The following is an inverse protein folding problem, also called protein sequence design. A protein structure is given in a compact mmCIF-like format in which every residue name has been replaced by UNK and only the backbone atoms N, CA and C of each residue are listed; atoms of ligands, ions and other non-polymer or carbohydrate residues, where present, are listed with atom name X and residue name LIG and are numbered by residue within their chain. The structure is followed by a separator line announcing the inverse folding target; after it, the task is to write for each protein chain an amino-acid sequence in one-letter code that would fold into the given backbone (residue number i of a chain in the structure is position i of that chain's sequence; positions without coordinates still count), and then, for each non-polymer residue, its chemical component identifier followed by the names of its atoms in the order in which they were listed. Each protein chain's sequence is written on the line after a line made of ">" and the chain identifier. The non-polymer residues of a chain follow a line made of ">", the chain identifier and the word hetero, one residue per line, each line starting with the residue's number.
data_IF_949554173528
#
_entry.id   IF_949554173528
#
_cell.length_a   1.000
_cell.length_b   1.000
_cell.length_c   1.000
_cell.angle_alpha   90.00
_cell.angle_beta   90.00
_cell.angle_gamma   90.00
#
_symmetry.space_group_name_H-M   'P 1'
#
loop_
_entity.id
_entity.type
_entity.pdbx_description
1 polymer ?
#
# COMPACT_ATOMS: atom_id res chain seq x y z
N UNK A 1 4.91 38.50 32.44
CA UNK A 1 3.59 37.56 32.13
C UNK A 1 3.12 37.96 30.88
N UNK A 2 2.87 39.07 30.47
CA UNK A 2 1.74 39.30 29.46
C UNK A 2 2.63 38.92 27.78
N UNK A 3 4.13 39.44 28.06
CA UNK A 3 4.85 38.47 26.82
C UNK A 3 5.06 36.96 26.49
N UNK A 4 5.27 36.41 27.99
CA UNK A 4 5.32 35.16 27.81
C UNK A 4 3.81 34.10 27.85
N UNK A 5 2.38 35.29 27.45
CA UNK A 5 1.33 34.44 27.61
C UNK A 5 1.19 34.64 25.63
N UNK A 6 1.84 35.47 25.00
CA UNK A 6 1.87 35.99 24.34
C UNK A 6 2.50 34.56 23.54
N UNK A 7 3.09 34.74 23.24
CA UNK A 7 4.21 33.79 23.50
C UNK A 7 3.63 32.37 23.17
N UNK A 8 3.05 32.05 24.57
CA UNK A 8 2.31 30.65 24.63
C UNK A 8 1.49 30.20 23.43
N UNK A 9 0.39 31.31 23.52
CA UNK A 9 -0.63 31.40 22.64
C UNK A 9 -0.09 31.25 20.82
N UNK A 10 0.83 31.80 20.73
CA UNK A 10 1.42 31.73 19.13
C UNK A 10 1.95 30.24 19.00
N UNK A 11 2.63 29.50 20.10
CA UNK A 11 3.08 28.46 20.04
C UNK A 11 2.02 27.19 19.79
N UNK A 12 1.02 27.53 20.79
CA UNK A 12 -0.46 26.79 20.04
C UNK A 12 -1.20 26.85 18.94
N UNK A 13 -1.21 27.98 18.60
CA UNK A 13 -1.95 28.25 17.01
C UNK A 13 -0.90 27.49 16.13
N UNK A 14 0.63 27.82 16.00
CA UNK A 14 1.71 27.07 15.05
C UNK A 14 1.41 25.44 15.49
N UNK A 15 1.02 24.76 16.82
CA UNK A 15 0.59 23.42 16.21
C UNK A 15 -0.84 23.17 15.96
N UNK A 16 -1.50 23.85 15.98
CA UNK A 16 -2.61 23.20 15.50
C UNK A 16 -2.48 23.79 14.29
N UNK A 17 -2.08 24.57 13.41
CA UNK A 17 -2.11 24.83 12.06
C UNK A 17 -1.34 24.01 11.53
N UNK A 18 0.14 22.85 12.09
CA UNK A 18 0.70 22.24 12.12
C UNK A 18 0.28 20.93 11.68
N UNK A 19 -0.91 20.85 12.63
CA UNK A 19 -1.26 19.14 12.54
C UNK A 19 -2.24 19.59 11.81
N UNK A 20 -3.40 20.37 11.42
CA UNK A 20 -4.27 20.45 10.21
C UNK A 20 -3.73 19.96 8.77
N UNK A 21 -2.09 20.64 8.63
CA UNK A 21 -1.37 20.57 7.57
C UNK A 21 -0.99 19.36 7.02
N UNK A 22 -0.52 18.76 8.27
CA UNK A 22 -0.23 17.28 8.08
C UNK A 22 -1.57 16.60 7.70
N UNK A 23 -2.32 16.28 8.54
CA UNK A 23 -3.30 15.53 8.64
C UNK A 23 -4.22 15.90 6.75
N UNK A 24 -4.01 17.14 6.17
CA UNK A 24 -4.89 17.31 4.96
C UNK A 24 -3.82 16.76 3.79
N UNK A 25 -2.43 16.87 4.00
CA UNK A 25 -1.38 17.04 3.40
C UNK A 25 -0.73 15.23 3.36
N UNK A 26 -0.95 14.36 3.91
CA UNK A 26 0.29 13.24 4.25
C UNK A 26 -1.42 11.90 4.88
N UNK A 27 -0.72 10.90 4.39
CA UNK A 27 -2.33 10.00 4.48
C UNK A 27 -1.66 9.40 6.85
N UNK A 28 -0.20 9.84 6.60
CA UNK A 28 -0.26 9.48 8.42
C UNK A 28 0.23 10.82 8.73
N UNK A 29 -0.16 10.80 9.89
CA UNK A 29 0.51 12.01 10.94
C UNK A 29 1.82 11.63 11.68
N UNK A 30 2.28 11.95 12.75
CA UNK A 30 3.95 11.13 13.59
C UNK A 30 2.74 10.60 14.66
N UNK A 31 1.58 10.54 14.93
CA UNK A 31 0.96 9.75 16.32
C UNK A 31 0.10 8.30 15.51
N UNK A 32 -0.04 8.26 13.91
CA UNK A 32 -0.76 7.06 13.88
C UNK A 32 0.01 6.75 12.55
N UNK A 33 1.47 6.91 12.64
CA UNK A 33 2.38 6.74 11.50
C UNK A 33 2.65 4.87 11.94
N UNK A 34 2.48 3.49 10.95
CA UNK A 34 2.64 2.33 11.22
C UNK A 34 4.23 2.18 11.60
N UNK A 35 4.71 1.38 12.48
CA UNK A 35 5.68 0.87 13.42
C UNK A 35 6.30 -0.25 12.96
N UNK A 36 5.78 -1.31 12.32
CA UNK A 36 6.17 -2.34 11.86
C UNK A 36 6.34 -2.80 10.51
N UNK A 37 6.08 -3.50 9.76
CA UNK A 37 6.94 -3.59 8.27
C UNK A 37 7.06 -2.40 7.84
N UNK A 38 6.38 -1.67 7.66
CA UNK A 38 6.94 0.04 6.85
C UNK A 38 7.90 0.19 7.07
N UNK A 39 7.74 0.84 8.44
CA UNK A 39 9.04 1.53 8.68
C UNK A 39 10.57 0.81 8.81
N UNK A 40 10.15 -0.31 8.46
CA UNK A 40 11.97 -1.28 7.80
C UNK A 40 12.02 -1.07 6.53
N UNK A 41 11.24 -0.39 5.59
CA UNK A 41 11.45 -0.32 3.99
C UNK A 41 12.23 1.35 4.18
N UNK A 42 13.16 2.13 5.49
CA UNK A 42 13.38 3.16 5.11
C UNK A 42 11.71 4.58 4.88
N UNK A 43 11.26 4.00 5.10
CA UNK A 43 9.97 5.33 5.42
C UNK A 43 9.59 5.97 6.22
N UNK A 44 9.16 6.90 6.53
CA UNK A 44 8.46 7.63 7.80
C UNK A 44 6.95 8.50 7.18
N UNK A 45 6.33 8.48 8.20
CA UNK A 45 5.41 9.74 8.08
C UNK A 45 5.14 10.55 6.70
N UNK A 46 6.64 11.46 6.51
CA UNK A 46 6.68 12.18 5.55
C UNK A 46 6.51 11.96 4.34
N UNK A 47 7.05 10.17 3.87
CA UNK A 47 7.07 9.56 2.64
C UNK A 47 5.33 9.09 2.21
N UNK A 48 4.87 9.27 2.94
CA UNK A 48 3.18 9.00 2.87
C UNK A 48 2.56 9.99 2.37
N UNK A 49 2.91 11.13 1.54
CA UNK A 49 2.20 12.34 0.86
C UNK A 49 0.45 12.04 -0.06
N UNK A 50 -0.70 12.71 0.25
CA UNK A 50 -1.48 12.79 -0.45
C UNK A 50 -1.40 12.91 -2.57
N UNK A 51 -1.66 12.69 -3.30
CA UNK A 51 -3.03 11.53 -3.66
C UNK A 51 -1.68 10.11 -3.52
N UNK A 52 -2.13 9.32 -2.90
CA UNK A 52 -1.86 7.85 -2.44
C UNK A 52 -2.93 6.80 -3.85
N UNK A 53 -2.50 6.41 -4.50
CA UNK A 53 -3.24 4.98 -5.57
C UNK A 53 -2.70 3.78 -4.99
N UNK A 54 -3.86 2.89 -4.85
CA UNK A 54 -3.46 1.17 -5.48
C UNK A 54 -3.55 0.85 -6.38
N UNK A 55 -2.42 0.39 -7.21
CA UNK A 55 -2.04 0.02 -8.87
C UNK A 55 -2.19 -1.69 -8.59
N UNK A 56 -3.18 -2.19 -9.35
CA UNK A 56 -2.76 -3.49 -9.31
C UNK A 56 -2.71 -4.46 -10.64
N UNK A 57 -1.62 -5.16 -10.87
CA UNK A 57 -1.47 -5.62 -12.73
C UNK A 57 -1.78 -7.35 -11.72
N UNK A 58 -2.54 -7.74 -12.94
CA UNK A 58 -2.87 -9.47 -13.09
C UNK A 58 -2.54 -9.93 -13.86
N UNK A 59 -1.90 -11.25 -13.54
CA UNK A 59 -1.57 -12.61 -14.83
C UNK A 59 -2.41 -13.02 -14.66
N UNK A 60 -3.00 -14.01 -15.64
CA UNK A 60 -3.79 -15.27 -16.07
C UNK A 60 -2.77 -16.40 -15.51
N UNK A 61 -3.29 -17.79 -15.23
CA UNK A 61 -2.61 -18.73 -15.60
C UNK A 61 -1.75 -19.24 -16.27
N UNK A 62 -2.15 -18.66 -17.68
CA UNK A 62 -1.37 -18.21 -19.01
C UNK A 62 -0.26 -17.24 -19.05
N UNK A 63 -0.08 -16.64 -17.87
CA UNK A 63 0.73 -15.59 -17.76
C UNK A 63 0.49 -14.65 -18.96
N UNK A 64 -1.06 -14.57 -19.22
CA UNK A 64 -1.39 -12.96 -19.74
C UNK A 64 -1.75 -12.12 -19.45
N UNK A 65 -1.58 -10.64 -19.57
CA UNK A 65 -1.80 -9.79 -18.63
C UNK A 65 -3.36 -9.26 -18.45
N UNK A 66 -3.92 -9.43 -17.69
CA UNK A 66 -5.11 -9.35 -17.82
C UNK A 66 -6.02 -8.17 -17.55
N UNK A 67 -5.34 -7.24 -16.76
CA UNK A 67 -6.27 -5.80 -16.35
C UNK A 67 -5.46 -4.69 -15.14
N UNK A 68 -5.64 -3.30 -15.35
CA UNK A 68 -4.78 -2.93 -14.91
C UNK A 68 -6.28 -2.25 -14.08
N UNK A 69 -5.56 -1.74 -12.16
CA UNK A 69 -7.04 -1.11 -11.94
C UNK A 69 -6.19 0.00 -10.61
N UNK A 70 -6.77 1.08 -10.33
CA UNK A 70 -6.62 2.23 -9.53
C UNK A 70 -7.79 2.08 -8.62
N UNK A 71 -7.22 1.72 -7.27
CA UNK A 71 -8.04 2.26 -5.84
C UNK A 71 -7.89 3.88 -5.64
N UNK A 72 -8.23 4.84 -5.32
CA UNK A 72 -7.86 6.18 -4.97
C UNK A 72 -8.75 6.22 -3.98
N UNK A 73 -9.82 5.39 -3.51
CA UNK A 73 -10.26 5.95 -1.86
C UNK A 73 -8.96 5.36 -0.49
N UNK A 74 -9.04 6.72 -0.14
CA UNK A 74 -7.94 6.76 0.68
C UNK A 74 -8.07 6.04 2.51
N UNK A 75 -9.41 5.77 2.52
CA UNK A 75 -9.55 4.82 3.65
C UNK A 75 -9.00 3.76 3.49
N UNK A 76 -9.36 2.98 1.93
CA UNK A 76 -8.98 1.46 1.59
C UNK A 76 -8.18 1.74 1.52
N UNK A 77 -7.12 2.51 0.77
CA UNK A 77 -5.63 2.59 0.70
C UNK A 77 -4.92 2.75 2.41
N UNK A 78 -4.99 3.03 3.09
CA UNK A 78 -5.03 3.30 4.31
C UNK A 78 -5.02 1.98 5.25
N UNK A 79 -6.25 1.65 5.26
CA UNK A 79 -6.61 0.66 5.95
C UNK A 79 -5.32 -0.98 5.13
N UNK A 80 -4.98 -0.67 4.19
CA UNK A 80 -4.72 -2.36 3.38
C UNK A 80 -3.22 -2.20 3.87
N UNK A 81 -2.51 -0.29 3.54
CA UNK A 81 -1.29 -0.56 3.96
C UNK A 81 -0.85 -0.73 5.67
N UNK A 82 -1.66 -0.43 6.25
CA UNK A 82 -1.71 -0.93 7.95
C UNK A 82 -2.15 -2.48 8.02
N UNK A 83 -2.73 -3.24 7.20
CA UNK A 83 -2.70 -4.63 7.30
C UNK A 83 -1.62 -5.38 6.89
N UNK A 84 -0.94 -4.87 5.71
CA UNK A 84 0.69 -5.14 5.09
C UNK A 84 1.83 -4.78 6.30
N UNK A 85 1.66 -3.61 7.07
CA UNK A 85 2.51 -3.40 8.20
C UNK A 85 2.12 -3.99 9.03
N UNK A 86 0.97 -4.64 9.54
CA UNK A 86 1.29 -5.53 10.79
C UNK A 86 1.12 -7.52 10.31
N UNK A 87 1.43 -7.47 8.79
CA UNK A 87 1.48 -8.73 8.32
C UNK A 87 2.76 -9.56 9.18
N UNK A 88 2.78 -10.50 9.33
CA UNK A 88 3.59 -11.46 10.08
C UNK A 88 4.78 -11.79 8.75
N UNK A 89 6.19 -11.60 9.34
CA UNK A 89 7.03 -11.71 8.04
C UNK A 89 7.33 -13.60 8.68
N UNK A 90 7.70 -13.81 7.63
CA UNK A 90 7.83 -15.74 7.44
C UNK A 90 9.48 -15.58 7.36
N UNK A 91 9.82 -16.32 9.01
CA UNK A 91 11.38 -16.09 8.71
C UNK A 91 12.03 -17.09 8.30
N UNK A 92 13.04 -16.70 7.49
CA UNK A 92 13.56 -18.31 6.97
C UNK A 92 13.10 -19.07 5.78
N UNK A 93 11.73 -18.39 5.47
CA UNK A 93 11.12 -18.49 4.26
C UNK A 93 11.84 -18.15 2.74
N UNK A 94 11.76 -19.46 2.26
CA UNK A 94 12.55 -19.04 1.34
C UNK A 94 11.57 -18.55 -0.49
N UNK A 95 12.40 -18.60 -1.67
CA UNK A 95 11.85 -18.50 -2.71
C UNK A 95 11.43 -20.02 -3.36
N UNK A 96 12.51 -20.71 -2.90
CA UNK A 96 12.53 -22.27 -3.20
C UNK A 96 10.88 -22.53 -2.79
N UNK A 97 11.07 -22.70 -1.24
CA UNK A 97 9.69 -22.95 -0.55
C UNK A 97 8.48 -22.25 -0.62
N UNK A 98 8.90 -20.71 -1.45
CA UNK A 98 7.28 -19.95 -2.10
C UNK A 98 7.03 -21.00 -3.61
N UNK A 99 7.70 -21.15 -4.47
CA UNK A 99 7.31 -21.81 -5.25
C UNK A 99 7.41 -23.16 -4.98
N UNK A 100 7.47 -23.96 -4.02
CA UNK A 100 7.06 -25.23 -3.80
C UNK A 100 5.66 -25.58 -3.42
N UNK A 101 5.41 -24.91 -2.67
CA UNK A 101 4.31 -24.28 -1.59
C UNK A 101 2.64 -24.96 -2.74
N UNK A 102 2.86 -23.85 -3.98
CA UNK A 102 2.37 -24.38 -4.78
C UNK A 102 2.71 -24.63 -6.00
N UNK A 103 2.71 -25.63 -6.55
CA UNK A 103 2.71 -25.85 -8.01
C UNK A 103 2.55 -25.19 -8.89
N UNK A 104 3.38 -24.83 -10.14
CA UNK A 104 2.93 -23.67 -11.01
C UNK A 104 1.17 -23.78 -11.35
N UNK A 105 0.62 -25.01 -11.79
CA UNK A 105 -1.04 -25.08 -12.23
C UNK A 105 -1.65 -24.99 -11.06
N UNK A 106 -1.02 -24.77 -9.78
CA UNK A 106 -2.48 -24.59 -8.74
C UNK A 106 -2.65 -23.43 -7.78
N UNK A 107 -1.84 -22.91 -8.16
CA UNK A 107 -1.11 -21.33 -8.25
C UNK A 107 -2.70 -20.18 -8.25
N UNK A 108 -2.94 -20.35 -9.38
CA UNK A 108 -3.75 -19.60 -9.77
C UNK A 108 -3.58 -18.60 -10.42
N UNK A 109 -4.03 -17.29 -10.97
CA UNK A 109 -3.97 -15.97 -11.21
C UNK A 109 -2.95 -15.25 -10.38
N UNK A 110 -1.62 -14.47 -10.79
CA UNK A 110 -1.11 -13.88 -9.81
C UNK A 110 -1.35 -12.53 -10.15
N UNK A 111 -1.48 -11.78 -8.85
CA UNK A 111 -1.62 -10.38 -8.32
C UNK A 111 -0.39 -9.51 -8.09
N UNK A 112 0.25 -8.28 -8.87
CA UNK A 112 1.05 -7.55 -8.12
C UNK A 112 0.32 -6.12 -7.47
N UNK A 113 0.30 -5.85 -6.01
CA UNK A 113 -0.47 -4.84 -5.48
C UNK A 113 1.16 -3.90 -5.50
N UNK A 114 0.81 -2.69 -6.08
CA UNK A 114 1.73 -1.50 -6.01
C UNK A 114 1.20 0.02 -5.40
N UNK A 115 1.35 0.29 -4.25
CA UNK A 115 0.97 1.31 -3.50
C UNK A 115 2.09 3.00 -4.20
N UNK A 116 1.48 3.31 -4.78
CA UNK A 116 1.96 4.84 -5.65
C UNK A 116 1.75 6.03 -5.15
N UNK A 117 2.26 6.83 -4.70
CA UNK A 117 2.42 8.31 -4.25
C UNK A 117 2.32 9.33 -5.73
N UNK A 118 1.30 9.36 -6.37
CA UNK A 118 0.74 10.35 -7.33
C UNK A 118 0.94 11.48 -7.61
N UNK A 119 2.35 11.52 -8.64
CA UNK A 119 3.01 13.00 -8.60
C UNK A 119 2.13 13.92 -10.10
N UNK A 120 1.70 12.86 -10.98
CA UNK A 120 1.17 13.40 -12.09
C UNK A 120 0.16 12.13 -12.73
N UNK A 121 -0.82 12.28 -13.27
CA UNK A 121 -1.56 11.21 -14.88
C UNK A 121 -1.24 11.47 -15.87
N UNK A 122 -1.58 10.79 -16.35
CA UNK A 122 -1.19 11.11 -17.93
C UNK A 122 -2.16 10.84 -18.64
N UNK A 123 -2.59 11.52 -20.33
CA UNK A 123 -3.66 11.42 -21.05
C UNK A 123 -4.30 10.31 -20.85
N UNK A 124 -3.82 8.68 -20.52
CA UNK A 124 -4.70 7.68 -20.94
C UNK A 124 -4.71 7.47 -19.32
N UNK A 125 -4.96 8.13 -18.04
CA UNK A 125 -5.08 8.09 -16.99
C UNK A 125 -4.74 7.50 -16.01
N UNK A 126 -3.19 6.97 -16.31
CA UNK A 126 -2.24 6.83 -15.76
C UNK A 126 -1.79 6.93 -14.63
N UNK A 127 -1.32 6.52 -13.53
CA UNK A 127 -0.83 7.61 -12.21
C UNK A 127 0.84 7.35 -12.16
N UNK A 128 1.50 7.92 -12.29
CA UNK A 128 2.73 8.61 -12.48
C UNK A 128 3.61 9.00 -11.02
N UNK A 129 4.72 8.44 -10.96
CA UNK A 129 4.89 9.16 -9.45
C UNK A 129 5.95 7.57 -8.22
N UNK A 130 6.03 8.23 -7.44
CA UNK A 130 6.99 7.11 -6.22
C UNK A 130 6.21 5.86 -6.15
N UNK A 131 6.99 4.66 -6.37
CA UNK A 131 6.25 3.79 -5.90
C UNK A 131 6.74 3.56 -4.14
N UNK A 132 6.05 3.04 -3.77
CA UNK A 132 6.39 2.98 -1.98
C UNK A 132 5.93 1.64 -1.32
N UNK A 133 5.14 1.04 -1.80
CA UNK A 133 5.22 -0.33 -1.63
C UNK A 133 5.05 -0.84 -2.80
N UNK A 134 5.32 -2.30 -2.91
CA UNK A 134 5.16 -3.82 -4.03
C UNK A 134 5.64 -4.63 -3.73
N UNK A 135 3.79 -5.69 -3.63
CA UNK A 135 4.05 -6.98 -3.29
C UNK A 135 3.72 -7.88 -4.45
N UNK A 136 3.73 -8.67 -4.25
CA UNK A 136 3.15 -10.31 -5.33
C UNK A 136 2.26 -11.02 -4.51
N UNK A 137 1.43 -11.95 -5.21
CA UNK A 137 0.54 -12.99 -4.09
C UNK A 137 0.01 -13.86 -5.02
N UNK A 138 -0.38 -15.06 -5.01
CA UNK A 138 -0.69 -16.14 -6.48
C UNK A 138 -2.58 -15.99 -5.69
N UNK A 139 -3.56 -16.24 -6.62
CA UNK A 139 -4.92 -16.62 -5.98
C UNK A 139 -4.90 -17.32 -4.64
N UNK A 140 -4.21 -18.72 -4.98
CA UNK A 140 -4.60 -19.94 -4.20
C UNK A 140 -3.31 -20.03 -3.50
N UNK A 141 -2.63 -18.76 -2.60
CA UNK A 141 -1.33 -19.01 -1.94
C UNK A 141 -1.83 -17.83 -1.00
N UNK A 142 -1.08 -18.01 0.11
CA UNK A 142 -1.45 -16.98 1.41
C UNK A 142 -0.41 -16.12 1.93
N UNK A 143 0.73 -16.09 0.92
CA UNK A 143 1.99 -15.73 1.07
C UNK A 143 2.13 -14.34 0.27
N UNK A 144 2.33 -13.20 0.38
CA UNK A 144 3.09 -12.24 0.44
C UNK A 144 4.38 -12.13 -0.02
N UNK A 145 4.68 -11.95 -1.01
CA UNK A 145 6.24 -11.71 -2.04
C UNK A 145 6.47 -10.48 -1.82
N UNK A 146 7.76 -9.98 -1.51
CA UNK A 146 8.34 -8.75 -1.75
C UNK A 146 10.17 -9.04 -2.46
N UNK A 147 10.01 -8.54 -4.08
CA UNK A 147 11.36 -8.90 -4.92
C UNK A 147 11.71 -10.22 -4.57
N UNK A 148 11.64 -11.00 -4.46
CA UNK A 148 12.21 -12.35 -4.34
C UNK A 148 12.56 -12.83 -3.10
N UNK A 149 12.54 -12.46 -1.93
CA UNK A 149 13.69 -11.79 -0.69
C UNK A 149 12.47 -11.73 0.63
N UNK A 150 11.13 -11.28 0.58
CA UNK A 150 11.00 -11.01 1.80
C UNK A 150 9.49 -11.42 1.53
N UNK A 151 9.19 -12.47 2.62
CA UNK A 151 7.76 -13.04 2.54
C UNK A 151 6.93 -13.15 3.60
N UNK A 152 5.94 -12.29 3.66
CA UNK A 152 4.91 -12.40 4.65
C UNK A 152 3.63 -13.22 4.55
N UNK A 153 2.76 -13.61 5.79
CA UNK A 153 1.67 -14.06 5.90
C UNK A 153 0.52 -12.82 5.27
N UNK A 154 -0.41 -13.66 4.59
CA UNK A 154 -1.61 -13.25 3.50
C UNK A 154 -2.32 -13.98 4.31
N UNK A 155 -3.29 -12.94 5.37
CA UNK A 155 -4.47 -13.12 6.20
C UNK A 155 -5.54 -13.54 4.98
N UNK A 156 -6.44 -14.16 5.11
CA UNK A 156 -7.60 -14.32 3.67
C UNK A 156 -8.36 -13.13 4.20
N UNK A 157 -8.98 -11.93 5.49
CA UNK A 157 -9.14 -10.97 5.18
C UNK A 157 -8.69 -9.70 4.89
N UNK A 158 -7.81 -10.40 4.26
CA UNK A 158 -6.35 -8.69 3.74
C UNK A 158 -6.55 -9.24 2.22
N UNK A 159 -6.67 -10.45 2.00
CA UNK A 159 -6.88 -11.10 0.15
C UNK A 159 -8.36 -10.84 -0.10
N UNK A 160 -8.76 -10.95 0.90
CA UNK A 160 -10.71 -10.60 0.66
C UNK A 160 -10.73 -9.05 0.31
N UNK A 161 -10.35 -8.13 1.15
CA UNK A 161 -10.35 -6.58 0.76
C UNK A 161 -9.34 -6.09 -0.21
N UNK A 162 -8.57 -6.60 -0.13
CA UNK A 162 -8.00 -6.60 -2.35
C UNK A 162 -8.77 -6.74 -2.82
N UNK A 163 -9.40 -8.31 -2.84
CA UNK A 163 -10.04 -8.37 -4.01
C UNK A 163 -11.20 -7.85 -4.15
N UNK A 164 -12.29 -7.40 -3.02
CA UNK A 164 -13.10 -6.50 -2.94
C UNK A 164 -12.88 -5.17 -3.28
N UNK A 165 -11.69 -4.54 -2.90
CA UNK A 165 -11.50 -3.08 -3.86
C UNK A 165 -11.07 -3.12 -5.27
N UNK A 166 -10.51 -4.74 -6.06
CA UNK A 166 -11.18 -4.92 -7.43
C UNK A 166 -12.12 -5.00 -8.40
N UNK A 167 -13.25 -5.71 -7.02
CA UNK A 167 -14.55 -6.03 -7.75
C UNK A 167 -15.38 -5.19 -8.64
N UNK A 168 -15.17 -3.72 -8.26
CA UNK A 168 -15.47 -2.56 -9.32
C UNK A 168 -15.03 -2.61 -10.35
N UNK A 169 -15.67 -3.28 -11.34
CA UNK A 169 -15.23 -3.57 -12.85
C UNK A 169 -15.23 -1.67 -13.80
N UNK A 170 -16.46 -1.02 -13.26
CA UNK A 170 -16.53 0.20 -14.10
C UNK A 170 -15.51 1.17 -13.78
N UNK A 171 -14.35 0.72 -12.91
CA UNK A 171 -13.40 1.17 -12.64
C UNK A 171 -12.28 0.53 -13.03
N UNK A 172 -12.14 -0.14 -13.90
CA UNK A 172 -11.01 -0.85 -14.34
C UNK A 172 -10.61 0.12 -15.93
N UNK A 173 -9.15 -0.35 -16.21
CA UNK A 173 -8.71 0.61 -17.37
C UNK A 173 -8.16 -0.83 -18.27
N UNK A 174 -8.49 -1.22 -19.25
CA UNK A 174 -8.43 -2.39 -19.74
C UNK A 174 -7.58 -1.78 -21.02
N UNK A 175 -6.37 -2.41 -21.02
CA UNK A 175 -5.83 -1.91 -22.12
C UNK A 175 -5.73 -3.22 -23.10
#
# INVERSE_FOLDING_TARGET
>A
MKKTFISIVIAVILIIIAFVYINLNYLYNPLTYPNDNIEKYDYSFLTFKKPIVMQVVKWDEEGQQSFYHYVTDEKKIKNLLEQFDRANKMKDFTIDQYLANLPFGERGSEYNIIFRQVERWDHNNVAHGRILINFTFYKNNDVIEISGVHFYELKASFKEDILNALSNKDKWITK
#
